data_IF_563778243843
#
_entry.id   IF_563778243843
#
_cell.length_a   1.000
_cell.length_b   1.000
_cell.length_c   1.000
_cell.angle_alpha   90.00
_cell.angle_beta   90.00
_cell.angle_gamma   90.00
#
_symmetry.space_group_name_H-M   'P 1'
#
loop_
_entity.id
_entity.type
_entity.pdbx_description
1 polymer ?
#
# COMPACT_ATOMS: atom_id res chain seq x y z
N UNK A 1 9.68 -19.55 -13.69
CA UNK A 1 8.80 -18.16 -13.52
C UNK A 1 8.79 -17.06 -12.43
N UNK A 2 9.30 -16.49 -11.79
CA UNK A 2 9.25 -16.04 -10.34
C UNK A 2 7.69 -14.99 -10.13
N UNK A 3 7.01 -15.66 -9.44
CA UNK A 3 5.76 -15.11 -9.46
C UNK A 3 6.36 -13.81 -8.64
N UNK A 4 6.39 -12.56 -9.07
CA UNK A 4 6.46 -11.33 -8.68
C UNK A 4 5.12 -10.81 -8.94
N UNK A 5 4.85 -9.86 -7.61
CA UNK A 5 3.34 -9.20 -7.89
C UNK A 5 2.27 -9.75 -6.72
N UNK A 6 1.30 -9.29 -7.27
CA UNK A 6 -0.42 -9.42 -6.46
C UNK A 6 -0.21 -10.70 -6.38
N UNK A 7 0.33 -11.39 -7.11
CA UNK A 7 -0.40 -13.44 -7.48
C UNK A 7 0.53 -13.74 -5.87
N UNK A 8 2.22 -13.57 -5.94
CA UNK A 8 2.91 -13.95 -4.52
C UNK A 8 2.59 -13.75 -3.21
N UNK A 9 1.98 -11.90 -3.26
CA UNK A 9 1.31 -11.40 -1.84
C UNK A 9 0.13 -11.79 -1.39
N UNK A 10 -0.84 -12.92 -2.74
CA UNK A 10 -2.39 -13.56 -2.17
C UNK A 10 -1.70 -14.97 -1.94
N UNK A 11 -0.74 -15.46 -2.64
CA UNK A 11 -0.39 -16.83 -1.98
C UNK A 11 0.29 -17.06 -0.37
N UNK A 12 1.54 -16.10 -0.33
CA UNK A 12 1.99 -15.71 0.97
C UNK A 12 0.78 -15.22 2.32
N UNK A 13 -0.44 -14.53 1.60
CA UNK A 13 -1.24 -14.18 2.55
C UNK A 13 -2.35 -15.78 3.08
N UNK A 14 -2.60 -15.93 1.82
CA UNK A 14 -3.44 -17.36 2.01
C UNK A 14 -2.51 -18.48 2.94
N UNK A 15 -1.52 -18.64 2.83
CA UNK A 15 -0.42 -19.70 3.22
C UNK A 15 -0.40 -19.20 5.11
N UNK A 16 0.21 -17.58 5.20
CA UNK A 16 -0.06 -17.07 6.65
C UNK A 16 -1.24 -17.21 7.31
N UNK A 17 -2.40 -17.39 6.63
CA UNK A 17 -4.09 -17.03 6.95
C UNK A 17 -4.50 -18.22 7.15
N UNK A 18 -3.43 -19.52 6.82
CA UNK A 18 -4.15 -20.84 6.72
C UNK A 18 -5.30 -21.45 5.76
N UNK A 19 -5.64 -20.23 4.83
CA UNK A 19 -7.14 -20.26 3.92
C UNK A 19 -6.91 -20.67 2.65
N UNK A 20 -7.32 -21.93 2.61
CA UNK A 20 -7.72 -22.43 1.31
C UNK A 20 -8.21 -21.15 0.65
N UNK A 21 -7.89 -21.54 -1.36
CA UNK A 21 -8.42 -20.70 -2.21
C UNK A 21 -9.78 -20.79 -2.61
N UNK A 22 -10.65 -21.30 -2.43
CA UNK A 22 -11.89 -21.23 -1.87
C UNK A 22 -12.60 -20.50 -0.69
N UNK A 23 -11.95 -20.37 0.33
CA UNK A 23 -12.04 -19.66 1.65
C UNK A 23 -11.28 -17.87 1.20
N UNK A 24 -10.65 -17.91 0.45
CA UNK A 24 -10.07 -16.52 0.16
C UNK A 24 -10.81 -16.26 -1.20
N UNK A 25 -11.45 -16.45 -2.17
CA UNK A 25 -12.56 -16.35 -2.51
C UNK A 25 -14.08 -15.99 -2.23
N UNK A 26 -14.54 -16.89 -1.25
CA UNK A 26 -15.50 -16.49 -0.49
C UNK A 26 -15.16 -14.99 0.60
N UNK A 27 -13.88 -15.00 1.24
CA UNK A 27 -13.96 -13.95 2.22
C UNK A 27 -13.69 -12.33 1.53
N UNK A 28 -13.14 -12.35 0.02
CA UNK A 28 -12.91 -11.42 -1.01
C UNK A 28 -14.51 -11.01 -1.88
N UNK A 29 -15.30 -12.18 -1.86
CA UNK A 29 -16.31 -11.84 -2.56
C UNK A 29 -16.04 -12.17 -4.09
N UNK A 30 -14.65 -12.28 -4.73
CA UNK A 30 -14.53 -12.98 -5.69
C UNK A 30 -14.84 -14.52 -6.39
N UNK A 31 -14.87 -14.55 -7.47
CA UNK A 31 -14.83 -16.33 -7.97
C UNK A 31 -13.56 -17.03 -7.82
N UNK A 32 -13.58 -17.92 -7.43
CA UNK A 32 -12.63 -19.02 -7.28
C UNK A 32 -11.97 -19.07 -8.57
N UNK A 33 -12.72 -19.19 -9.52
CA UNK A 33 -11.31 -18.58 -11.25
C UNK A 33 -10.97 -17.50 -11.01
N UNK A 34 -11.55 -16.00 -10.26
CA UNK A 34 -10.58 -14.93 -10.47
C UNK A 34 -9.61 -15.61 -9.27
N UNK A 35 -9.31 -15.95 -8.60
CA UNK A 35 -8.54 -15.98 -7.20
C UNK A 35 -7.27 -17.11 -7.98
N UNK A 36 -8.03 -17.85 -8.58
CA UNK A 36 -7.04 -18.97 -9.42
C UNK A 36 -6.35 -18.50 -10.78
N UNK A 37 -6.76 -17.67 -11.42
CA UNK A 37 -6.35 -16.68 -12.17
C UNK A 37 -5.30 -15.94 -12.14
N UNK A 38 -5.63 -14.92 -10.81
CA UNK A 38 -4.29 -14.42 -9.71
C UNK A 38 -3.23 -15.19 -9.60
N UNK A 39 -3.36 -16.19 -8.96
CA UNK A 39 -2.53 -16.75 -8.64
C UNK A 39 -1.26 -17.40 -9.39
N UNK A 40 -2.06 -18.00 -11.17
CA UNK A 40 -1.32 -17.99 -12.29
C UNK A 40 -0.33 -17.08 -12.80
N UNK A 41 -0.93 -15.93 -12.09
CA UNK A 41 -0.21 -15.10 -13.08
C UNK A 41 -1.32 -13.77 -13.62
N UNK A 42 -2.33 -14.00 -13.54
CA UNK A 42 -3.44 -13.35 -14.42
C UNK A 42 -3.35 -11.59 -13.84
N UNK A 43 -3.62 -10.17 -14.37
CA UNK A 43 -3.64 -9.44 -14.31
C UNK A 43 -4.55 -8.71 -13.20
N UNK A 44 -5.14 -8.72 -12.32
CA UNK A 44 -6.43 -8.29 -11.45
C UNK A 44 -6.67 -7.26 -11.68
N UNK A 45 -7.75 -6.69 -12.41
CA UNK A 45 -8.85 -5.00 -12.26
C UNK A 45 -7.73 -4.41 -10.89
N UNK A 46 -8.55 -3.15 -11.24
CA UNK A 46 -8.09 -2.18 -10.13
C UNK A 46 -9.39 -2.80 -8.71
N UNK A 47 -10.78 -2.75 -9.46
CA UNK A 47 -11.76 -3.32 -8.75
C UNK A 47 -11.72 -4.47 -7.66
N UNK A 48 -10.47 -5.19 -8.81
CA UNK A 48 -10.31 -6.87 -7.61
C UNK A 48 -9.62 -6.49 -6.91
N UNK A 49 -8.77 -5.71 -6.54
CA UNK A 49 -7.35 -5.33 -6.09
C UNK A 49 -8.22 -4.48 -4.87
N UNK A 50 -9.15 -3.32 -4.48
CA UNK A 50 -9.96 -2.86 -3.98
C UNK A 50 -10.76 -3.74 -3.01
N UNK A 51 -11.39 -5.29 -3.61
CA UNK A 51 -11.78 -6.32 -3.10
C UNK A 51 -10.75 -6.92 -2.09
N UNK A 52 -9.72 -7.18 -2.89
CA UNK A 52 -8.49 -7.83 -1.90
C UNK A 52 -8.31 -7.22 -0.59
N UNK A 53 -8.27 -6.18 -1.00
CA UNK A 53 -7.72 -4.87 -0.04
C UNK A 53 -8.82 -5.08 1.55
N UNK A 54 -9.93 -4.84 1.11
CA UNK A 54 -11.16 -4.83 1.70
C UNK A 54 -11.16 -6.36 2.49
N UNK A 55 -10.84 -6.99 1.95
CA UNK A 55 -11.40 -8.16 2.56
C UNK A 55 -10.04 -8.56 3.44
N UNK A 56 -8.93 -8.33 3.42
CA UNK A 56 -8.02 -8.72 4.07
C UNK A 56 -6.95 -7.28 4.90
N UNK A 57 -8.02 -6.45 4.83
CA UNK A 57 -7.64 -5.22 6.02
C UNK A 57 -8.64 -5.64 7.21
N UNK A 58 -8.00 -5.36 8.49
CA UNK A 58 -8.89 -4.88 9.94
C UNK A 58 -9.18 -4.40 10.24
N UNK A 59 -9.94 -3.67 9.06
CA UNK A 59 -10.72 -2.21 9.39
C UNK A 59 -10.36 -1.21 9.96
N UNK A 60 -8.95 -0.58 10.43
CA UNK A 60 -8.43 0.37 10.80
C UNK A 60 -7.29 0.82 10.10
N UNK A 61 -7.15 1.54 9.58
CA UNK A 61 -6.16 2.00 8.49
C UNK A 61 -5.21 1.75 7.42
N UNK A 62 -5.60 0.25 7.70
CA UNK A 62 -4.50 -0.72 6.80
C UNK A 62 -5.03 -0.59 5.43
N UNK A 63 -6.24 -0.51 5.32
CA UNK A 63 -7.04 -0.76 4.18
C UNK A 63 -6.28 0.05 3.16
N UNK A 64 -6.32 1.44 2.94
CA UNK A 64 -6.13 2.30 2.15
C UNK A 64 -4.73 1.93 1.65
N UNK A 65 -3.54 2.01 2.64
CA UNK A 65 -2.42 1.13 2.77
C UNK A 65 -2.23 0.12 2.08
N UNK A 66 -2.99 -0.77 2.33
CA UNK A 66 -2.58 -2.23 1.65
C UNK A 66 -3.38 -2.17 0.27
N UNK A 67 -4.25 -1.64 -0.30
CA UNK A 67 -4.84 -1.10 -1.58
C UNK A 67 -4.02 -0.77 -2.46
N UNK A 68 -3.39 0.36 -1.99
CA UNK A 68 -2.23 1.50 -2.67
C UNK A 68 -1.21 0.13 -3.11
N UNK A 69 -0.61 -0.55 -1.89
CA UNK A 69 0.28 -1.60 -2.26
C UNK A 69 0.53 -2.33 -3.77
N UNK A 70 -0.96 -3.20 -3.07
CA UNK A 70 -1.57 -4.06 -4.24
C UNK A 70 -1.53 -3.16 -5.69
N UNK A 71 -2.27 -2.03 -5.75
CA UNK A 71 -1.89 -1.25 -7.30
C UNK A 71 -0.48 -1.49 -7.58
N UNK A 72 0.15 -1.00 -6.82
CA UNK A 72 1.71 -0.81 -7.25
C UNK A 72 2.17 -2.47 -7.38
N UNK A 73 1.74 -3.38 -6.86
CA UNK A 73 2.34 -4.56 -7.29
C UNK A 73 1.31 -5.21 -8.34
N UNK A 74 0.88 -4.22 -8.84
CA UNK A 74 -0.22 -4.77 -10.46
C UNK A 74 0.24 -4.05 -11.46
N UNK A 75 0.93 -2.88 -11.00
CA UNK A 75 1.41 -2.30 -12.08
C UNK A 75 0.34 -0.91 -12.45
N UNK A 76 -0.48 -0.79 -11.99
CA UNK A 76 -1.34 0.41 -11.91
C UNK A 76 -1.03 1.69 -11.40
N UNK A 77 -0.11 1.69 -10.27
CA UNK A 77 0.31 2.86 -10.08
C UNK A 77 2.02 2.76 -9.96
N UNK A 78 3.15 3.73 -10.32
CA UNK A 78 4.14 3.41 -9.99
C UNK A 78 4.53 3.51 -8.32
N UNK A 79 5.48 2.43 -7.92
CA UNK A 79 5.55 3.09 -6.43
C UNK A 79 6.21 4.16 -6.52
N UNK A 80 5.26 4.72 -5.59
CA UNK A 80 5.49 6.47 -4.90
C UNK A 80 6.62 5.85 -4.22
N UNK A 81 7.69 6.81 -4.45
CA UNK A 81 9.19 6.34 -3.90
C UNK A 81 9.22 6.35 -2.37
N UNK A 82 8.46 6.75 -2.02
CA UNK A 82 7.95 6.86 -0.08
C UNK A 82 6.71 6.39 0.14
N UNK A 83 6.61 5.33 0.63
CA UNK A 83 5.65 4.89 1.72
C UNK A 83 5.65 5.89 2.67
N UNK A 84 4.65 7.22 2.68
CA UNK A 84 4.86 7.96 3.76
C UNK A 84 4.92 7.15 5.14
N UNK A 85 6.42 7.94 5.88
CA UNK A 85 6.59 7.29 6.74
C UNK A 85 5.71 7.10 7.81
N UNK A 86 5.51 6.62 9.15
CA UNK A 86 4.62 7.15 10.12
C UNK A 86 4.79 8.87 10.45
N UNK A 87 6.51 8.76 10.55
CA UNK A 87 7.09 10.10 10.63
C UNK A 87 6.36 10.82 9.39
N UNK A 88 6.54 10.86 8.34
CA UNK A 88 6.07 11.59 7.16
C UNK A 88 4.29 12.12 7.52
N UNK A 89 3.78 11.05 7.43
CA UNK A 89 2.16 10.86 7.97
C UNK A 89 1.68 12.51 9.14
N UNK A 90 2.87 11.91 10.49
CA UNK A 90 2.93 12.81 11.49
C UNK A 90 3.01 14.20 11.14
N UNK A 91 4.05 14.13 10.04
CA UNK A 91 4.42 15.67 9.64
C UNK A 91 3.16 16.54 8.59
N UNK A 92 2.90 15.65 8.10
CA UNK A 92 1.78 16.28 7.10
C UNK A 92 0.47 16.63 8.08
N UNK A 93 0.10 15.75 8.96
CA UNK A 93 -0.81 16.25 9.37
C UNK A 93 -0.87 17.31 10.87
N UNK A 94 0.39 17.20 11.22
CA UNK A 94 0.91 18.68 12.29
C UNK A 94 0.73 19.41 11.04
N UNK A 95 1.48 19.75 9.74
CA UNK A 95 1.73 20.89 8.68
C UNK A 95 0.75 21.74 8.74
N UNK A 96 -0.89 20.44 7.96
CA UNK A 96 -1.77 20.87 8.19
C UNK A 96 -2.51 22.35 8.59
N UNK A 97 -2.04 22.11 9.92
CA UNK A 97 -3.13 23.12 11.08
C UNK A 97 -1.96 24.48 11.16
N UNK A 98 -0.87 24.68 10.11
CA UNK A 98 0.07 25.36 10.30
C UNK A 98 -0.59 26.89 9.50
N UNK A 99 -0.38 27.94 10.23
CA UNK A 99 -0.78 28.99 9.28
C UNK A 99 0.86 29.66 8.36
N UNK A 100 0.70 30.52 7.15
CA UNK A 100 1.58 30.73 6.37
C UNK A 100 2.98 31.09 7.02
N UNK A 101 3.05 31.65 7.81
CA UNK A 101 4.24 32.58 8.61
C UNK A 101 5.12 31.08 9.42
N UNK A 102 4.25 30.09 9.52
CA UNK A 102 4.47 28.71 10.25
C UNK A 102 5.12 27.85 9.56
N UNK A 103 4.43 27.68 8.24
CA UNK A 103 5.00 27.01 7.14
C UNK A 103 6.29 27.25 6.77
N UNK A 104 6.56 28.34 6.19
CA UNK A 104 7.56 29.44 5.87
C UNK A 104 9.12 28.91 6.77
N UNK A 105 8.66 29.06 8.32
CA UNK A 105 9.48 28.57 9.06
C UNK A 105 10.41 27.02 9.20
N UNK A 106 8.88 26.07 8.96
CA UNK A 106 8.98 24.85 9.12
C UNK A 106 9.97 24.67 7.38
N UNK A 107 9.57 25.10 6.03
CA UNK A 107 10.08 25.53 5.42
C UNK A 107 11.56 25.50 5.47
N UNK A 108 12.21 26.58 6.24
CA UNK A 108 13.71 27.12 6.36
C UNK A 108 14.26 26.19 7.07
N UNK A 109 13.36 25.29 8.66
CA UNK A 109 14.23 24.79 9.41
C UNK A 109 14.58 23.11 8.81
N UNK A 110 13.33 22.62 7.52
CA UNK A 110 14.07 21.53 6.27
C UNK A 110 14.82 21.66 5.90
N UNK A 111 14.95 22.97 5.24
CA UNK A 111 16.22 23.94 4.21
C UNK A 111 17.43 23.51 5.59
N UNK A 112 17.80 24.02 6.57
CA UNK A 112 18.92 24.01 7.64
C UNK A 112 19.19 22.43 7.91
N UNK A 113 18.05 21.40 8.55
CA UNK A 113 18.55 20.35 8.53
C UNK A 113 19.23 19.41 7.10
N UNK A 114 18.48 19.93 5.51
CA UNK A 114 19.58 19.03 4.72
C UNK A 114 21.07 19.84 4.11
N UNK A 115 21.58 21.47 5.12
CA UNK A 115 22.46 21.65 4.90
C UNK A 115 23.27 20.98 5.70
N UNK A 116 22.70 20.43 7.08
CA UNK A 116 24.13 19.49 7.75
C UNK A 116 24.16 18.52 7.24
N UNK A 117 23.42 17.92 6.42
CA UNK A 117 23.54 16.30 6.22
C UNK A 117 24.65 16.91 4.64
N UNK A 118 24.61 17.38 3.99
CA UNK A 118 25.62 17.86 2.98
C UNK A 118 27.03 18.33 3.70
N UNK A 119 27.00 18.42 4.23
CA UNK A 119 28.08 18.63 5.29
C UNK A 119 29.74 17.85 5.88
N UNK A 120 29.50 16.67 4.66
CA UNK A 120 30.68 15.80 4.94
C UNK A 120 31.35 15.55 3.66
#
# INVERSE_FOLDING_TARGET
MEKQGVSQWLEDRCHREHLSLRQAAARTGLSHATVGDIIRGGHPSPQTITKLAQAFSDGTNQRLALEDRLLVLAGYRTPHPERVSEALAQVIDKVREFSEPQLTMMVSFANFLKSLEGGQ
#
